data_IF_235290682196
#
_entry.id   IF_235290682196
#
_cell.length_a   1.000
_cell.length_b   1.000
_cell.length_c   1.000
_cell.angle_alpha   90.00
_cell.angle_beta   90.00
_cell.angle_gamma   90.00
#
_symmetry.space_group_name_H-M   'P 1'
#
loop_
_entity.id
_entity.type
_entity.pdbx_description
1 polymer ?
#
# COMPACT_ATOMS: atom_id res chain seq x y z
N UNK A 1 21.38 -7.95 -19.66
CA UNK A 1 19.52 -7.47 -20.34
C UNK A 1 18.97 -6.93 -19.45
N UNK A 2 18.73 -5.61 -20.08
CA UNK A 2 17.87 -4.21 -19.37
C UNK A 2 16.63 -5.13 -18.65
N UNK A 3 16.23 -4.27 -17.24
CA UNK A 3 14.97 -4.75 -16.94
C UNK A 3 13.80 -4.05 -17.51
N UNK A 4 13.12 -5.40 -18.22
CA UNK A 4 11.44 -4.17 -18.66
C UNK A 4 10.90 -3.91 -17.87
N UNK A 5 11.10 -3.62 -16.41
CA UNK A 5 10.18 -3.18 -15.42
C UNK A 5 10.47 -1.55 -15.43
N UNK A 6 11.67 -1.06 -16.52
CA UNK A 6 12.07 0.66 -16.95
C UNK A 6 11.14 1.02 -17.90
N UNK A 7 10.65 0.20 -18.54
CA UNK A 7 9.52 0.53 -19.79
C UNK A 7 8.43 1.50 -19.56
N UNK A 8 8.72 2.45 -18.78
CA UNK A 8 7.34 3.16 -18.80
C UNK A 8 6.73 3.41 -20.57
N UNK A 9 4.89 3.44 -20.43
CA UNK A 9 4.80 2.66 -21.31
C UNK A 9 4.48 3.48 -22.26
N UNK A 10 5.22 4.45 -22.68
CA UNK A 10 4.96 5.62 -23.93
C UNK A 10 6.03 6.56 -24.34
N UNK A 11 7.47 5.91 -24.24
CA UNK A 11 8.29 6.22 -25.15
C UNK A 11 8.98 7.49 -25.11
N UNK A 12 8.99 8.30 -23.87
CA UNK A 12 9.64 9.24 -23.36
C UNK A 12 10.89 9.14 -21.92
N UNK A 13 11.72 9.19 -22.92
CA UNK A 13 13.11 8.98 -20.98
C UNK A 13 12.71 9.86 -20.14
N UNK A 14 11.98 9.43 -19.14
CA UNK A 14 11.64 10.40 -18.02
C UNK A 14 12.85 10.81 -17.25
N UNK A 15 12.58 11.74 -16.62
CA UNK A 15 13.62 13.17 -15.29
C UNK A 15 14.66 11.81 -14.83
N UNK A 16 14.48 10.72 -14.71
CA UNK A 16 15.02 9.56 -13.99
C UNK A 16 15.06 8.22 -14.55
N UNK A 17 15.16 8.57 -16.21
CA UNK A 17 15.41 7.38 -16.72
C UNK A 17 16.77 6.69 -17.02
N UNK A 18 17.86 7.62 -16.86
CA UNK A 18 19.38 7.16 -16.48
C UNK A 18 19.75 6.73 -15.44
N UNK A 19 19.32 7.05 -14.49
CA UNK A 19 19.39 6.70 -12.94
C UNK A 19 18.92 5.21 -12.88
N UNK A 20 18.23 4.59 -13.60
CA UNK A 20 17.33 3.20 -13.49
C UNK A 20 18.14 2.31 -14.65
N UNK A 21 19.33 2.76 -15.22
CA UNK A 21 19.77 2.04 -16.06
C UNK A 21 21.51 1.02 -15.31
N UNK A 22 21.72 2.00 -14.47
CA UNK A 22 23.15 1.40 -13.39
C UNK A 22 22.42 1.32 -11.66
N UNK A 23 22.19 0.38 -11.71
CA UNK A 23 21.71 -0.27 -10.15
C UNK A 23 23.06 -0.53 -9.35
N UNK A 24 23.30 0.09 -8.24
CA UNK A 24 24.28 -0.25 -7.42
C UNK A 24 23.84 -0.56 -5.82
N UNK A 25 22.40 -0.37 -5.72
CA UNK A 25 22.08 -1.11 -4.13
C UNK A 25 21.63 0.30 -3.83
N UNK A 26 21.46 0.33 -2.30
CA UNK A 26 20.94 1.45 -1.41
C UNK A 26 21.58 2.74 -1.46
N UNK A 27 21.69 3.96 -1.55
CA UNK A 27 22.10 5.12 -1.38
C UNK A 27 22.34 4.83 -3.40
N UNK A 28 22.47 4.83 -4.80
CA UNK A 28 22.62 5.13 -5.95
C UNK A 28 21.31 5.88 -5.95
N UNK A 29 22.45 6.03 -7.82
CA UNK A 29 21.65 7.49 -8.12
C UNK A 29 19.80 7.47 -8.30
N UNK A 30 19.08 6.37 -8.03
CA UNK A 30 17.30 6.63 -8.29
C UNK A 30 17.07 7.79 -7.10
N UNK A 31 16.18 8.38 -7.54
CA UNK A 31 16.17 9.13 -6.44
C UNK A 31 15.17 8.19 -5.34
N UNK A 32 15.32 9.16 -4.10
CA UNK A 32 13.99 8.79 -3.14
C UNK A 32 12.58 9.29 -3.51
N UNK A 33 11.86 9.05 -2.86
CA UNK A 33 10.82 9.44 -3.00
C UNK A 33 10.71 11.13 -2.23
N UNK A 34 11.32 11.17 -1.38
CA UNK A 34 11.58 12.59 -1.08
C UNK A 34 11.89 13.73 -2.42
N UNK A 35 12.61 13.14 -2.87
CA UNK A 35 13.21 13.76 -4.09
C UNK A 35 12.55 13.99 -5.22
N UNK A 36 11.67 12.62 -5.40
CA UNK A 36 10.07 13.06 -6.21
C UNK A 36 9.48 14.10 -5.96
N UNK A 37 8.80 14.56 -4.40
CA UNK A 37 8.10 14.82 -3.88
C UNK A 37 8.62 16.64 -4.30
N UNK A 38 10.26 16.88 -3.90
CA UNK A 38 10.99 18.07 -4.00
C UNK A 38 10.82 18.23 -5.71
N UNK A 39 10.93 17.72 -6.05
CA UNK A 39 11.86 17.67 -8.00
C UNK A 39 10.07 18.22 -8.92
N UNK A 40 8.84 17.81 -8.03
CA UNK A 40 7.66 18.12 -8.36
C UNK A 40 6.63 19.31 -8.06
N UNK A 41 7.12 19.92 -6.50
CA UNK A 41 7.07 21.10 -5.76
C UNK A 41 6.07 20.57 -5.17
N UNK A 42 6.06 19.00 -4.42
CA UNK A 42 4.98 18.90 -3.15
C UNK A 42 5.36 18.88 -1.99
N UNK A 43 6.31 19.29 -1.28
CA UNK A 43 6.68 19.86 -0.21
C UNK A 43 5.80 20.56 0.52
N UNK A 44 4.84 20.24 1.03
CA UNK A 44 3.96 21.14 2.66
C UNK A 44 3.15 21.86 1.31
N UNK A 45 2.48 21.24 0.27
CA UNK A 45 1.69 21.63 -0.35
C UNK A 45 0.27 21.23 -0.73
N UNK A 46 0.25 20.14 0.31
CA UNK A 46 -1.47 19.21 0.46
C UNK A 46 -1.63 19.53 1.78
N UNK A 47 -1.66 20.11 2.47
CA UNK A 47 -2.03 20.96 3.73
C UNK A 47 -3.79 20.90 3.95
N UNK A 48 -4.44 20.79 3.07
CA UNK A 48 -5.79 20.61 3.00
C UNK A 48 -6.54 19.42 2.70
N UNK A 49 -5.42 18.52 2.71
CA UNK A 49 -5.67 16.64 2.25
C UNK A 49 -5.09 15.85 3.18
N UNK A 50 -6.42 14.37 2.93
CA UNK A 50 -6.23 13.61 3.98
C UNK A 50 -5.72 12.11 3.37
N UNK A 51 -4.78 11.87 3.75
CA UNK A 51 -4.32 10.63 3.45
C UNK A 51 -4.48 9.17 4.47
N UNK A 52 -4.70 8.30 4.03
CA UNK A 52 -4.66 6.98 4.96
C UNK A 52 -3.77 5.67 4.09
N UNK A 53 -3.21 5.48 4.91
CA UNK A 53 -1.69 4.60 4.44
C UNK A 53 -1.87 3.13 5.08
N UNK A 54 -2.00 1.96 4.72
CA UNK A 54 -1.71 0.50 5.02
C UNK A 54 -0.47 0.02 5.28
N UNK A 55 -0.29 -0.69 6.33
CA UNK A 55 1.20 -1.33 5.82
C UNK A 55 2.29 -0.35 6.73
N UNK A 56 2.40 0.77 7.46
CA UNK A 56 3.16 1.75 7.44
C UNK A 56 4.48 1.09 8.41
N UNK A 57 4.20 0.45 9.19
CA UNK A 57 5.13 -0.02 10.09
C UNK A 57 6.53 -1.02 9.68
N UNK A 58 6.61 -1.14 8.15
CA UNK A 58 7.60 -1.88 7.88
C UNK A 58 8.15 -1.46 6.17
N UNK A 59 9.15 -2.02 5.82
CA UNK A 59 9.74 -1.69 4.33
C UNK A 59 9.49 -0.52 3.72
N UNK A 60 8.54 -0.53 2.22
CA UNK A 60 8.58 0.36 1.54
C UNK A 60 6.88 1.58 2.18
N UNK A 61 6.47 0.91 3.13
CA UNK A 61 5.37 1.78 3.88
C UNK A 61 5.68 2.65 4.68
N UNK A 62 6.97 2.52 5.53
CA UNK A 62 7.88 3.48 6.18
C UNK A 62 8.40 4.73 5.17
N UNK A 63 8.65 4.67 4.56
CA UNK A 63 9.05 5.55 3.69
C UNK A 63 7.88 6.18 2.64
N UNK A 64 7.50 5.94 2.82
CA UNK A 64 5.91 5.80 2.11
C UNK A 64 5.36 7.13 3.09
N UNK A 65 5.30 6.37 4.36
CA UNK A 65 4.75 7.34 5.40
C UNK A 65 5.48 8.96 5.63
N UNK A 66 6.77 8.49 4.98
CA UNK A 66 7.64 9.89 5.37
C UNK A 66 7.38 10.84 4.07
N UNK A 67 7.19 10.53 2.79
CA UNK A 67 6.88 11.04 1.65
C UNK A 67 5.57 11.89 2.37
N UNK A 68 4.35 11.35 2.66
CA UNK A 68 3.07 11.35 2.75
C UNK A 68 3.28 12.53 4.33
N UNK A 69 3.96 12.58 5.05
CA UNK A 69 3.86 13.48 5.91
C UNK A 69 4.79 14.20 5.59
N UNK A 70 5.52 14.88 4.22
CA UNK A 70 6.31 15.95 4.12
C UNK A 70 5.53 16.71 3.21
N UNK A 71 4.38 16.14 2.59
CA UNK A 71 3.61 17.20 1.43
C UNK A 71 2.67 17.86 2.64
N UNK A 72 2.86 17.98 4.02
CA UNK A 72 2.19 18.62 4.98
C UNK A 72 0.65 18.55 5.33
N UNK A 73 -0.10 17.33 4.98
CA UNK A 73 -1.47 16.71 4.73
C UNK A 73 -1.65 16.18 6.15
N UNK A 74 -3.02 15.61 6.17
CA UNK A 74 -2.98 14.67 7.39
C UNK A 74 -2.90 13.38 6.97
N UNK A 75 -2.09 12.62 7.39
CA UNK A 75 -1.89 11.53 7.26
C UNK A 75 -2.40 9.90 8.65
N UNK A 76 -3.19 9.56 8.53
CA UNK A 76 -3.50 8.20 8.83
C UNK A 76 -3.05 7.24 8.48
N UNK A 77 -2.15 6.73 9.37
CA UNK A 77 -0.68 5.35 9.25
C UNK A 77 -1.20 4.14 9.95
N UNK A 78 -2.18 2.71 9.24
CA UNK A 78 -2.50 2.17 9.44
C UNK A 78 -1.42 1.09 10.15
N UNK A 79 -1.47 0.63 11.03
CA UNK A 79 -0.62 -0.70 11.69
C UNK A 79 -1.42 -1.44 12.36
N UNK A 80 -1.09 -2.49 12.18
CA UNK A 80 -1.49 -3.82 13.01
C UNK A 80 -1.12 -3.55 14.56
N UNK A 81 0.26 -3.22 14.99
CA UNK A 81 0.78 -3.19 16.19
C UNK A 81 1.35 -1.94 16.41
N UNK A 82 0.38 -1.06 17.27
CA UNK A 82 0.79 -0.06 17.45
C UNK A 82 1.80 0.65 18.24
N UNK A 83 2.43 -0.27 19.05
CA UNK A 83 3.99 0.09 19.62
C UNK A 83 4.75 -0.60 18.66
N UNK A 84 4.89 -1.22 17.76
CA UNK A 84 5.99 -1.14 17.06
C UNK A 84 5.73 0.03 16.26
N UNK A 85 4.38 0.58 15.76
CA UNK A 85 4.15 1.80 15.02
C UNK A 85 4.31 2.82 15.36
N UNK A 86 4.30 2.99 17.08
CA UNK A 86 5.19 4.26 17.83
C UNK A 86 6.67 4.21 17.43
N UNK A 87 7.27 3.31 17.49
CA UNK A 87 8.97 3.31 17.59
C UNK A 87 8.92 3.22 15.89
N UNK A 88 8.63 2.53 15.03
CA UNK A 88 9.39 2.78 13.45
C UNK A 88 8.73 4.13 12.90
N UNK A 89 7.64 5.18 13.28
CA UNK A 89 7.22 5.87 13.11
C UNK A 89 7.45 6.97 13.95
N UNK A 90 8.01 7.14 14.57
CA UNK A 90 7.98 8.04 16.14
C UNK A 90 8.56 9.75 15.73
N UNK A 91 9.91 10.08 14.67
CA UNK A 91 9.82 11.18 13.74
C UNK A 91 9.13 11.49 13.13
N UNK A 92 8.08 11.08 12.47
CA UNK A 92 6.64 11.28 11.97
C UNK A 92 5.87 11.89 12.69
N UNK A 93 5.34 11.16 13.49
CA UNK A 93 4.53 10.95 14.66
C UNK A 93 3.61 13.18 14.97
N UNK A 94 2.77 13.64 14.46
CA UNK A 94 2.68 14.53 15.04
C UNK A 94 1.16 14.80 14.87
N UNK A 95 0.69 15.51 16.79
CA UNK A 95 -1.21 15.21 17.17
C UNK A 95 -2.07 15.70 15.78
N UNK A 96 -2.71 15.52 15.74
CA UNK A 96 -3.79 15.78 14.62
C UNK A 96 -3.58 16.30 13.05
N UNK A 97 -2.07 15.95 13.07
CA UNK A 97 -1.82 15.70 11.76
C UNK A 97 -1.16 14.22 11.32
N UNK A 98 -0.22 13.70 11.58
CA UNK A 98 0.21 12.44 11.30
C UNK A 98 -0.01 11.61 12.47
N UNK A 99 -1.27 10.64 12.73
CA UNK A 99 -1.49 10.24 13.46
C UNK A 99 -1.57 8.26 13.18
N UNK A 100 -1.69 7.44 14.07
CA UNK A 100 -1.36 5.71 13.79
C UNK A 100 -2.83 5.77 14.22
N UNK A 101 -3.28 4.39 13.13
CA UNK A 101 -4.53 4.09 13.35
C UNK A 101 -4.54 2.18 13.68
N UNK A 102 -4.73 1.71 14.45
CA UNK A 102 -4.54 0.55 14.30
C UNK A 102 -5.56 -0.20 13.49
N UNK A 103 -4.91 -0.92 12.62
CA UNK A 103 -5.66 -1.56 11.73
C UNK A 103 -4.79 -2.91 11.32
N UNK A 104 -5.51 -4.39 11.68
CA UNK A 104 -5.29 -5.57 10.84
C UNK A 104 -6.00 -5.30 9.46
N UNK A 105 -5.36 -5.40 8.51
CA UNK A 105 -5.91 -5.70 7.32
C UNK A 105 -6.10 -7.68 6.98
N UNK A 106 -5.69 -8.37 7.63
CA UNK A 106 -6.18 -9.66 7.71
C UNK A 106 -7.44 -9.82 8.62
N UNK A 107 -7.93 -8.88 9.46
CA UNK A 107 -8.93 -9.55 10.24
C UNK A 107 -10.39 -8.20 9.60
N UNK A 108 -11.85 -8.83 9.00
CA UNK A 108 -12.43 -8.01 8.98
C UNK A 108 -13.25 -7.26 9.79
N UNK A 109 -13.10 -7.63 10.82
CA UNK A 109 -13.89 -7.26 12.04
C UNK A 109 -12.52 -5.50 12.39
N UNK A 110 -11.26 -5.70 12.61
CA UNK A 110 -10.27 -4.59 12.59
C UNK A 110 -10.40 -3.69 11.33
N UNK A 111 -10.55 -4.20 10.22
CA UNK A 111 -11.08 -3.30 9.10
C UNK A 111 -12.43 -2.05 9.37
N UNK A 112 -13.53 -2.75 9.48
CA UNK A 112 -14.37 -1.86 9.96
C UNK A 112 -14.36 -1.34 11.06
N UNK A 113 -13.79 -1.77 12.30
CA UNK A 113 -13.24 -0.56 13.04
C UNK A 113 -12.41 0.54 12.97
N UNK A 114 -11.16 0.43 12.50
CA UNK A 114 -10.12 1.03 11.64
C UNK A 114 -11.29 2.12 10.94
N UNK A 115 -12.06 1.81 10.28
CA UNK A 115 -13.35 2.33 9.10
C UNK A 115 -13.70 3.51 10.16
N UNK A 116 -14.32 3.36 11.09
CA UNK A 116 -14.98 3.74 11.96
C UNK A 116 -14.41 4.77 12.55
N UNK A 117 -13.08 4.27 12.64
CA UNK A 117 -12.53 5.01 13.82
C UNK A 117 -12.06 6.56 13.14
N UNK A 118 -11.84 5.95 11.76
CA UNK A 118 -11.31 7.37 10.81
C UNK A 118 -11.98 8.28 10.95
N UNK A 119 -13.02 7.54 10.20
CA UNK A 119 -14.98 8.37 9.93
C UNK A 119 -15.41 9.14 10.95
N UNK A 120 -14.84 8.89 12.24
CA UNK A 120 -14.94 9.86 13.35
C UNK A 120 -13.75 10.79 13.96
N UNK A 121 -12.77 10.68 13.01
CA UNK A 121 -11.61 11.59 13.06
C UNK A 121 -11.72 12.58 11.61
N UNK A 122 -12.54 12.26 10.55
CA UNK A 122 -12.21 12.74 9.55
C UNK A 122 -13.06 12.58 8.38
N UNK A 123 -14.03 13.88 8.05
CA UNK A 123 -14.81 13.49 7.15
C UNK A 123 -14.25 13.80 5.77
N UNK A 124 -12.79 13.26 5.63
CA UNK A 124 -12.52 13.98 4.65
C UNK A 124 -11.41 12.75 3.98
N UNK A 125 -11.02 11.94 3.17
CA UNK A 125 -10.57 11.07 2.49
C UNK A 125 -9.54 11.39 0.92
N UNK A 126 -8.85 11.60 0.23
CA UNK A 126 -8.30 12.24 -0.75
C UNK A 126 -7.17 11.06 -1.09
N UNK A 127 -6.72 10.10 -0.54
CA UNK A 127 -5.66 9.20 -0.68
C UNK A 127 -5.87 8.14 0.27
N UNK A 128 -6.43 6.77 -0.33
CA UNK A 128 -6.25 5.81 -0.24
C UNK A 128 -4.80 4.58 -0.46
N UNK A 129 -3.94 4.77 0.56
CA UNK A 129 -2.92 3.64 0.10
C UNK A 129 -2.57 2.09 0.33
N UNK A 130 -3.06 1.51 -0.30
CA UNK A 130 -3.37 -0.32 -0.12
C UNK A 130 -1.86 -0.64 -0.05
N UNK A 131 -1.11 -0.25 0.87
CA UNK A 131 0.17 -0.82 0.44
C UNK A 131 0.61 -2.24 1.42
N UNK A 132 -0.36 -2.42 2.84
CA UNK A 132 -0.32 -4.10 3.70
C UNK A 132 -0.25 -5.28 2.99
N UNK A 133 0.75 -6.08 2.71
CA UNK A 133 1.02 -7.26 2.23
C UNK A 133 1.79 -7.96 3.14
N UNK A 134 1.52 -9.34 2.49
CA UNK A 134 2.78 -10.15 2.62
C UNK A 134 3.03 -11.18 1.47
N UNK A 135 3.97 -12.25 1.79
CA UNK A 135 4.57 -12.90 0.35
C UNK A 135 5.70 -13.76 0.82
N UNK A 136 5.12 -15.09 0.20
CA UNK A 136 5.64 -16.21 0.38
C UNK A 136 5.80 -16.59 1.80
N UNK A 137 4.44 -16.78 2.47
CA UNK A 137 4.29 -16.77 3.63
C UNK A 137 3.97 -18.22 3.51
N UNK A 138 3.89 -19.53 4.59
CA UNK A 138 3.59 -20.87 4.83
C UNK A 138 1.75 -21.01 4.79
N UNK A 139 1.07 -21.81 4.12
CA UNK A 139 0.06 -22.02 3.90
C UNK A 139 -0.97 -21.90 5.31
N UNK A 140 -1.61 -20.81 5.46
CA UNK A 140 -2.40 -20.68 6.73
C UNK A 140 -4.01 -19.76 6.16
N UNK A 141 -5.03 -19.91 7.13
CA UNK A 141 -5.60 -18.96 6.97
C UNK A 141 -6.14 -17.71 8.13
N UNK A 142 -6.74 -16.85 8.19
CA UNK A 142 -7.11 -15.89 8.95
C UNK A 142 -8.51 -16.08 10.02
N UNK A 143 -8.39 -15.41 10.78
CA UNK A 143 -9.47 -16.02 11.82
C UNK A 143 -10.72 -15.62 11.27
N UNK A 144 -11.08 -15.03 9.72
CA UNK A 144 -12.50 -15.14 9.27
C UNK A 144 -12.48 -15.88 8.38
N UNK A 145 -10.96 -17.31 8.07
CA UNK A 145 -11.35 -18.41 7.52
C UNK A 145 -10.88 -18.20 5.74
N UNK A 146 -10.80 -17.05 5.56
CA UNK A 146 -9.77 -16.96 3.88
C UNK A 146 -8.19 -17.40 4.34
N UNK A 147 -8.00 -17.82 2.72
CA UNK A 147 -6.55 -17.89 3.06
C UNK A 147 -5.92 -16.31 3.14
N UNK A 148 -5.01 -16.42 3.89
CA UNK A 148 -3.85 -15.35 4.47
C UNK A 148 -3.27 -14.05 3.45
N UNK A 149 -2.87 -14.73 2.25
CA UNK A 149 -2.31 -13.99 1.20
C UNK A 149 -3.45 -13.11 0.63
N UNK A 150 -4.58 -14.28 0.62
CA UNK A 150 -6.22 -13.51 -0.74
C UNK A 150 -6.38 -12.46 0.31
N UNK A 151 -6.91 -12.68 1.98
CA UNK A 151 -6.90 -12.04 3.16
C UNK A 151 -6.40 -10.43 3.13
N UNK A 152 -5.30 -10.58 3.26
CA UNK A 152 -3.87 -9.34 3.58
C UNK A 152 -4.10 -8.96 2.31
N UNK A 153 -3.90 -8.90 1.41
CA UNK A 153 -3.15 -8.32 -0.06
C UNK A 153 -4.44 -8.14 -0.79
N UNK A 154 -5.42 -9.00 -0.65
CA UNK A 154 -6.98 -8.45 -1.65
C UNK A 154 -8.05 -8.24 -0.89
N UNK A 155 -8.38 -8.96 0.27
CA UNK A 155 -10.06 -8.75 0.36
C UNK A 155 -10.40 -7.50 1.71
N UNK A 156 -9.49 -7.71 2.25
CA UNK A 156 -8.72 -6.17 3.91
C UNK A 156 -9.02 -4.46 2.43
N UNK A 157 -8.20 -5.07 1.60
CA UNK A 157 -8.24 -3.63 1.27
C UNK A 157 -8.95 -2.97 0.58
N UNK A 158 -10.01 -4.21 -0.40
CA UNK A 158 -11.35 -3.94 -0.66
C UNK A 158 -12.56 -3.68 0.36
N UNK A 159 -12.40 -4.37 1.61
CA UNK A 159 -13.27 -4.24 2.33
C UNK A 159 -13.44 -2.59 2.80
N UNK A 160 -12.12 -2.11 3.36
CA UNK A 160 -11.47 -1.39 3.68
C UNK A 160 -11.75 0.12 2.48
N UNK A 161 -11.68 0.06 1.08
CA UNK A 161 -11.97 0.61 -0.05
C UNK A 161 -13.28 0.71 0.22
N UNK A 162 -14.29 0.06 0.17
CA UNK A 162 -16.07 -0.28 0.10
C UNK A 162 -16.73 0.56 1.11
N UNK A 163 -15.97 0.69 2.25
CA UNK A 163 -16.36 1.39 3.93
C UNK A 163 -15.97 3.18 3.25
N UNK A 164 -14.87 2.88 2.92
CA UNK A 164 -14.55 4.90 2.62
C UNK A 164 -14.71 5.25 1.35
N UNK A 165 -15.56 4.33 0.52
CA UNK A 165 -15.74 4.79 -0.61
C UNK A 165 -16.66 6.28 -0.80
N UNK A 166 -17.72 6.39 0.03
CA UNK A 166 -18.42 7.40 0.19
C UNK A 166 -17.74 8.44 0.04
N UNK A 167 -16.59 8.69 1.31
CA UNK A 167 -15.78 9.87 1.62
C UNK A 167 -15.10 10.07 0.60
N UNK A 168 -14.54 9.28 0.10
CA UNK A 168 -13.20 9.37 -1.16
C UNK A 168 -13.95 10.62 -2.47
N UNK A 169 -15.52 10.03 -2.01
CA UNK A 169 -16.25 10.11 -3.70
C UNK A 169 -16.03 11.89 -3.22
N UNK A 170 -16.73 11.92 -2.04
CA UNK A 170 -17.14 13.42 -1.47
C UNK A 170 -15.74 14.21 -1.31
N UNK A 171 -14.86 13.51 -1.30
CA UNK A 171 -13.66 14.51 -1.27
C UNK A 171 -13.11 15.05 -2.80
N UNK A 172 -13.37 14.49 -3.49
CA UNK A 172 -13.30 14.93 -4.85
C UNK A 172 -13.04 16.41 -5.37
N UNK A 173 -12.74 16.75 -6.07
CA UNK A 173 -13.07 17.92 -6.14
C UNK A 173 -12.47 18.42 -8.18
N UNK A 174 -12.70 19.15 -8.90
CA UNK A 174 -12.53 19.18 -10.15
C UNK A 174 -10.69 19.47 -10.18
N UNK A 175 -10.58 20.26 -8.90
CA UNK A 175 -8.77 20.46 -8.69
C UNK A 175 -8.04 19.57 -8.53
N UNK A 176 -8.66 18.57 -7.53
CA UNK A 176 -7.92 17.38 -6.79
C UNK A 176 -9.15 16.15 -6.94
N UNK A 177 -9.09 15.39 -7.76
CA UNK A 177 -9.15 13.70 -7.59
C UNK A 177 -8.40 13.36 -6.52
N UNK A 178 -9.61 12.57 -6.24
CA UNK A 178 -9.63 11.40 -5.00
C UNK A 178 -9.24 9.91 -5.54
N UNK A 179 -8.38 9.36 -4.94
CA UNK A 179 -7.44 8.06 -5.30
C UNK A 179 -7.48 6.72 -4.91
N UNK A 180 -7.13 6.06 -4.70
CA UNK A 180 -7.02 4.44 -4.25
C UNK A 180 -5.69 4.11 -4.88
N UNK A 181 -4.88 3.85 -4.15
CA UNK A 181 -3.33 3.17 -4.89
C UNK A 181 -3.06 1.95 -4.24
N UNK A 182 -3.07 1.34 -4.93
CA UNK A 182 -2.96 -0.54 -5.22
C UNK A 182 -1.58 -0.93 -5.27
N UNK A 183 -0.57 -1.30 -4.09
CA UNK A 183 0.46 -1.55 -4.35
C UNK A 183 0.39 -3.07 -4.71
N UNK A 184 1.40 -3.13 -5.96
CA UNK A 184 1.19 -4.84 -6.30
C UNK A 184 2.45 -5.27 -6.72
N UNK A 185 2.85 -6.14 -7.21
CA UNK A 185 4.35 -6.93 -7.42
C UNK A 185 4.39 -8.01 -8.77
N UNK A 186 5.41 -7.53 -9.78
CA UNK A 186 5.95 -8.17 -10.78
C UNK A 186 5.15 -9.69 -10.61
N UNK A 187 5.03 -10.50 -9.18
CA UNK A 187 4.55 -11.71 -8.67
C UNK A 187 2.89 -12.25 -9.71
N UNK A 188 2.27 -11.13 -9.93
CA UNK A 188 1.13 -10.96 -10.49
C UNK A 188 0.81 -11.94 -11.91
N UNK A 189 1.99 -11.33 -12.32
CA UNK A 189 2.36 -12.69 -13.59
C UNK A 189 2.53 -13.70 -13.73
N UNK A 190 2.43 -14.66 -12.79
CA UNK A 190 3.06 -16.01 -12.14
C UNK A 190 2.27 -16.73 -12.23
N UNK A 191 0.53 -16.39 -12.02
CA UNK A 191 -0.56 -17.18 -11.99
C UNK A 191 -1.42 -15.98 -12.04
N UNK A 192 -2.90 -16.04 -13.15
CA UNK A 192 -4.27 -16.26 -13.16
C UNK A 192 -4.84 -16.23 -11.73
N UNK A 193 -5.83 -16.04 -11.65
CA UNK A 193 -7.04 -15.97 -9.99
C UNK A 193 -7.39 -17.70 -10.51
N UNK A 194 -7.53 -18.26 -9.41
CA UNK A 194 -8.20 -19.75 -9.34
C UNK A 194 -9.57 -19.41 -9.06
N UNK A 195 -10.37 -19.27 -9.54
CA UNK A 195 -11.98 -18.51 -8.97
C UNK A 195 -12.42 -19.86 -8.62
N UNK A 196 -12.59 -21.18 -8.72
CA UNK A 196 -13.13 -22.03 -8.76
C UNK A 196 -12.45 -22.69 -7.07
N UNK A 197 -11.19 -22.10 -6.50
CA UNK A 197 -10.68 -22.63 -5.34
C UNK A 197 -9.84 -21.44 -5.02
N UNK A 198 -10.34 -20.28 -4.74
CA UNK A 198 -10.18 -18.77 -4.21
C UNK A 198 -9.21 -19.02 -3.11
N UNK A 199 -9.71 -20.07 -2.23
CA UNK A 199 -8.98 -20.25 -0.89
C UNK A 199 -8.11 -21.17 -0.62
N UNK A 200 -7.41 -21.78 -1.92
CA UNK A 200 -6.34 -22.69 -2.37
C UNK A 200 -6.56 -23.80 -1.41
N UNK A 201 -7.67 -24.27 -1.32
CA UNK A 201 -7.66 -25.35 -0.03
C UNK A 201 -7.19 -26.54 -1.04
N UNK A 202 -6.94 -27.75 -0.12
CA UNK A 202 -6.28 -28.88 -0.46
C UNK A 202 -4.40 -28.78 -0.84
N UNK A 203 -4.07 -29.82 -1.14
CA UNK A 203 -2.57 -29.63 -1.53
C UNK A 203 -2.42 -29.56 -2.74
N UNK A 204 -2.62 -28.25 -3.14
CA UNK A 204 -1.80 -26.98 -4.46
C UNK A 204 -2.09 -27.43 -5.26
N UNK A 205 -2.54 -28.79 -5.80
CA UNK A 205 -2.39 -29.41 -7.32
C UNK A 205 -3.17 -28.35 -7.94
N UNK A 206 -2.66 -27.70 -9.22
CA UNK A 206 -3.23 -27.61 -10.30
C UNK A 206 -3.67 -28.94 -11.22
N UNK A 207 -4.94 -29.13 -10.95
CA UNK A 207 -5.24 -30.36 -11.52
C UNK A 207 -5.38 -30.10 -13.17
N UNK A 208 -3.91 -31.43 -13.42
CA UNK A 208 -2.88 -30.74 -14.66
C UNK A 208 -2.24 -30.36 -15.37
N UNK A 209 -1.45 -29.25 -14.49
CA UNK A 209 0.13 -28.63 -15.08
C UNK A 209 1.37 -29.53 -13.86
N UNK A 210 2.47 -29.72 -14.36
CA UNK A 210 3.68 -29.59 -13.57
C UNK A 210 3.84 -28.61 -12.46
N UNK A 211 4.40 -28.93 -11.67
CA UNK A 211 4.97 -27.84 -10.65
C UNK A 211 6.65 -27.39 -11.73
N UNK A 212 6.24 -26.03 -11.92
CA UNK A 212 7.68 -25.65 -11.78
C UNK A 212 7.69 -25.12 -10.35
N UNK A 213 8.66 -25.32 -9.73
CA UNK A 213 9.61 -24.98 -8.32
C UNK A 213 9.55 -23.80 -9.31
N UNK A 214 9.75 -22.75 -8.83
CA UNK A 214 10.05 -21.17 -8.74
C UNK A 214 10.48 -21.10 -7.10
N UNK A 215 11.48 -20.74 -6.53
CA UNK A 215 12.06 -21.31 -5.49
C UNK A 215 12.90 -22.07 -5.10
N UNK A 216 13.99 -21.99 -5.56
CA UNK A 216 14.82 -22.65 -4.85
C UNK A 216 15.61 -21.41 -5.00
#
# INVERSE_FOLDING_TARGET
MANPLISNHHGKNGKYTQAFLNQSGPGDARPTALDILKDNDRIGTMKDKVFLLTGSSGGIGIETARALAATGGKVYLGVRDLEKGKQALSSLLEPNRVELLELDIGSMASVRTAAKTFLSKSAQLNVLVNNAGIMACPEAKTADGFESQLAINYLGHFLLYKLLEPTLLSSSTPDFHSRVVNVSSAGHHMSSVVLDNINLEGDGKRTGTPRRRVFG
#
